data_IF_815546210742
#
_entry.id   IF_815546210742
#
_cell.length_a   1.000
_cell.length_b   1.000
_cell.length_c   1.000
_cell.angle_alpha   90.00
_cell.angle_beta   90.00
_cell.angle_gamma   90.00
#
_symmetry.space_group_name_H-M   'P 1'
#
loop_
_entity.id
_entity.type
_entity.pdbx_description
1 polymer ?
#
# COMPACT_ATOMS: atom_id res chain seq x y z
N UNK A 1 -7.66 -5.82 24.23
CA UNK A 1 -7.60 -4.12 23.17
C UNK A 1 -7.01 -4.40 22.30
N UNK A 2 -6.96 -3.92 21.08
CA UNK A 2 -5.81 -4.53 19.73
C UNK A 2 -4.71 -3.36 20.13
N UNK A 3 -4.07 -4.32 19.57
CA UNK A 3 -2.45 -3.41 19.86
C UNK A 3 -2.20 -2.34 18.78
N UNK A 4 -2.26 -1.19 18.53
CA UNK A 4 -2.01 -0.89 17.12
C UNK A 4 -0.42 -0.65 16.68
N UNK A 5 0.46 -0.80 18.00
CA UNK A 5 1.86 -0.58 17.46
C UNK A 5 2.34 -1.62 16.98
N UNK A 6 2.01 -3.06 17.53
CA UNK A 6 1.83 -4.21 16.41
C UNK A 6 1.73 -4.29 14.85
N UNK A 7 2.99 -4.53 14.32
CA UNK A 7 2.90 -4.42 13.00
C UNK A 7 1.70 -5.96 12.65
N UNK A 8 0.98 -5.92 11.55
CA UNK A 8 0.26 -6.99 10.81
C UNK A 8 1.17 -8.12 10.64
N UNK A 9 1.60 -8.96 11.54
CA UNK A 9 2.38 -10.58 11.70
C UNK A 9 1.62 -11.29 11.10
N UNK A 10 1.40 -11.26 9.78
CA UNK A 10 1.30 -12.20 8.63
C UNK A 10 2.84 -13.17 9.06
N UNK A 11 2.41 -14.26 9.19
CA UNK A 11 3.18 -15.48 9.74
C UNK A 11 4.01 -15.92 8.29
N UNK A 12 4.75 -15.28 7.82
CA UNK A 12 6.11 -15.09 6.75
C UNK A 12 6.87 -16.46 6.86
N UNK A 13 6.69 -17.39 5.92
CA UNK A 13 7.92 -18.32 6.03
C UNK A 13 9.36 -17.62 6.35
N UNK A 14 10.47 -17.57 6.23
CA UNK A 14 11.95 -17.43 6.21
C UNK A 14 11.93 -17.19 4.83
N UNK A 15 11.80 -17.53 4.30
CA UNK A 15 11.87 -17.99 2.93
C UNK A 15 10.94 -16.77 2.21
N UNK A 16 9.64 -16.06 2.45
CA UNK A 16 8.93 -14.90 2.22
C UNK A 16 9.17 -13.55 2.72
N UNK A 17 9.78 -13.97 3.84
CA UNK A 17 10.87 -12.76 4.50
C UNK A 17 12.00 -12.39 4.02
N UNK A 18 12.47 -13.54 3.18
CA UNK A 18 13.89 -12.76 2.66
C UNK A 18 13.73 -12.51 1.50
N UNK A 19 12.55 -12.58 0.47
CA UNK A 19 12.16 -12.77 -1.07
C UNK A 19 11.64 -11.18 -0.91
N UNK A 20 10.68 -10.88 0.59
CA UNK A 20 10.04 -9.09 0.44
C UNK A 20 11.27 -8.57 0.95
N UNK A 21 11.99 -8.58 2.09
CA UNK A 21 13.21 -7.85 1.76
C UNK A 21 14.21 -7.47 0.77
N UNK A 22 14.45 -8.76 -0.23
CA UNK A 22 14.96 -8.44 -1.92
C UNK A 22 14.79 -7.06 -2.18
N UNK A 23 13.51 -7.77 -2.57
CA UNK A 23 12.40 -7.25 -3.25
C UNK A 23 12.23 -5.40 -3.19
N UNK A 24 12.25 -5.22 -1.56
CA UNK A 24 12.31 -3.86 -1.03
C UNK A 24 13.42 -2.63 -1.32
N UNK A 25 14.95 -3.53 -1.29
CA UNK A 25 16.02 -3.05 -1.33
C UNK A 25 15.73 -1.86 -2.33
N UNK A 26 16.82 -1.26 -2.13
CA UNK A 26 16.81 0.02 -3.17
C UNK A 26 17.05 -0.35 -4.57
N UNK A 27 16.96 0.17 -5.76
CA UNK A 27 17.33 -0.34 -6.99
C UNK A 27 17.64 1.28 -7.56
N UNK A 28 18.86 1.17 -8.55
CA UNK A 28 19.04 2.39 -9.06
C UNK A 28 17.97 2.26 -10.18
N UNK A 29 17.52 3.60 -10.68
CA UNK A 29 16.88 3.79 -11.96
C UNK A 29 17.52 4.14 -13.06
N UNK A 30 16.76 2.47 -13.43
CA UNK A 30 17.63 2.78 -15.66
C UNK A 30 16.39 3.07 -16.19
N UNK A 31 17.36 4.13 -17.17
CA UNK A 31 16.74 4.60 -18.48
C UNK A 31 16.48 3.09 -19.25
N UNK A 32 15.48 3.32 -20.39
CA UNK A 32 15.11 2.02 -20.93
C UNK A 32 15.92 1.39 -21.91
N UNK A 33 16.83 2.14 -22.43
CA UNK A 33 18.63 1.34 -23.46
C UNK A 33 19.32 1.26 -22.26
N UNK A 34 18.96 1.26 -20.88
CA UNK A 34 20.33 0.98 -20.38
C UNK A 34 19.75 -0.48 -18.84
N UNK A 35 18.47 -1.08 -19.06
CA UNK A 35 18.38 -2.03 -18.53
C UNK A 35 18.67 -3.24 -18.88
N UNK A 36 19.64 -3.87 -17.12
CA UNK A 36 20.31 -4.85 -16.97
C UNK A 36 19.21 -6.16 -17.23
N UNK A 37 20.04 -7.67 -17.43
CA UNK A 37 19.45 -8.80 -17.17
C UNK A 37 19.33 -8.78 -16.05
N UNK A 38 17.94 -9.56 -15.86
CA UNK A 38 17.54 -10.06 -14.59
C UNK A 38 18.54 -11.07 -13.98
N UNK A 39 18.44 -10.99 -13.06
CA UNK A 39 19.03 -12.53 -11.78
C UNK A 39 18.27 -14.02 -11.96
N UNK A 40 18.21 -14.64 -11.48
CA UNK A 40 17.43 -16.11 -11.32
C UNK A 40 16.92 -16.26 -10.00
N UNK A 41 17.33 -15.10 -8.94
CA UNK A 41 16.65 -14.57 -7.54
C UNK A 41 15.54 -13.98 -7.86
N UNK A 42 16.26 -12.53 -8.64
CA UNK A 42 14.65 -11.54 -9.20
C UNK A 42 13.40 -12.01 -10.05
N UNK A 43 13.70 -13.16 -10.79
CA UNK A 43 13.08 -13.94 -11.74
C UNK A 43 11.92 -14.85 -10.80
N UNK A 44 12.58 -15.57 -9.65
CA UNK A 44 11.81 -16.31 -8.66
C UNK A 44 10.66 -15.28 -7.83
N UNK A 45 11.67 -14.09 -7.30
CA UNK A 45 10.80 -13.24 -6.26
C UNK A 45 9.47 -12.44 -7.03
N UNK A 46 9.70 -11.92 -8.66
CA UNK A 46 9.35 -11.02 -9.56
C UNK A 46 8.07 -12.13 -9.69
N UNK A 47 7.85 -13.61 -10.32
CA UNK A 47 7.01 -14.73 -10.18
C UNK A 47 6.36 -15.08 -8.75
N UNK A 48 7.14 -15.13 -7.80
CA UNK A 48 6.07 -15.27 -6.85
C UNK A 48 5.20 -13.87 -6.29
N UNK A 49 5.62 -12.68 -6.49
CA UNK A 49 4.58 -11.42 -6.87
C UNK A 49 3.75 -11.69 -7.60
N UNK A 50 3.79 -11.63 -8.77
CA UNK A 50 3.07 -11.78 -9.95
C UNK A 50 1.69 -13.15 -9.49
N UNK A 51 2.26 -14.12 -9.14
CA UNK A 51 0.87 -15.25 -8.49
C UNK A 51 0.45 -14.60 -7.20
N UNK A 52 0.40 -13.42 -6.50
CA UNK A 52 0.37 -13.09 -5.57
C UNK A 52 0.71 -13.76 -3.92
N UNK A 53 1.46 -14.43 -4.00
CA UNK A 53 1.93 -15.05 -3.01
C UNK A 53 3.05 -14.33 -2.23
N UNK A 54 3.62 -13.27 -2.59
CA UNK A 54 4.66 -12.24 -1.86
C UNK A 54 3.45 -10.96 -2.12
N UNK A 55 3.03 -10.85 -1.01
CA UNK A 55 2.27 -9.30 -0.35
C UNK A 55 3.15 -8.17 -0.43
N UNK A 56 3.12 -7.36 -1.12
CA UNK A 56 3.99 -5.75 -1.50
C UNK A 56 3.44 -4.91 -0.86
N UNK A 57 3.89 -3.96 -0.53
CA UNK A 57 3.60 -2.62 -1.03
C UNK A 57 3.43 -1.88 -2.25
N UNK A 58 4.32 -2.01 -2.97
CA UNK A 58 4.62 -2.00 -4.44
C UNK A 58 5.21 -2.66 -5.11
N UNK A 59 5.03 -3.17 -6.63
CA UNK A 59 5.92 -3.64 -7.60
C UNK A 59 7.73 -3.50 -6.52
N UNK A 60 8.53 -4.73 -6.67
CA UNK A 60 10.04 -5.03 -6.25
C UNK A 60 10.43 -4.05 -7.14
N UNK A 61 11.28 -3.35 -6.47
CA UNK A 61 12.14 -2.06 -7.36
C UNK A 61 13.19 -2.38 -7.93
N UNK A 62 13.53 -3.84 -7.98
CA UNK A 62 14.59 -4.29 -9.13
C UNK A 62 14.32 -4.03 -10.53
N UNK A 63 12.80 -3.96 -10.49
CA UNK A 63 12.39 -3.96 -11.82
C UNK A 63 12.87 -2.41 -12.28
N UNK A 64 12.60 -1.39 -11.98
CA UNK A 64 13.53 -0.23 -12.17
C UNK A 64 14.81 -0.27 -13.42
N UNK A 65 15.26 -1.41 -12.39
CA UNK A 65 16.39 -1.83 -13.76
C UNK A 65 16.93 -2.65 -14.40
N UNK A 66 15.87 -3.39 -14.36
CA UNK A 66 15.58 -5.19 -15.45
C UNK A 66 14.73 -4.67 -16.98
N UNK A 67 13.94 -3.56 -15.97
CA UNK A 67 12.17 -3.49 -17.10
C UNK A 67 12.41 -2.19 -17.65
N UNK A 68 11.63 -2.00 -19.17
CA UNK A 68 11.72 -0.60 -19.67
C UNK A 68 10.50 -0.19 -19.14
N UNK A 69 10.20 0.94 -19.35
CA UNK A 69 9.08 1.63 -18.83
C UNK A 69 7.48 0.92 -19.25
N UNK A 70 7.27 0.86 -20.50
CA UNK A 70 6.32 0.50 -20.91
C UNK A 70 5.93 -1.14 -20.05
N UNK A 71 6.83 -1.71 -19.68
CA UNK A 71 6.32 -2.90 -18.72
C UNK A 71 6.41 -2.89 -16.62
N UNK A 72 7.50 -1.77 -16.97
CA UNK A 72 7.01 -1.05 -15.68
C UNK A 72 5.01 -0.31 -15.26
N UNK A 73 4.81 0.51 -16.29
CA UNK A 73 3.69 0.66 -16.19
C UNK A 73 3.05 -0.31 -15.70
N UNK A 74 2.32 -1.13 -16.80
CA UNK A 74 1.76 -2.33 -16.75
C UNK A 74 1.75 -2.91 -15.48
N UNK A 75 2.98 -3.54 -15.03
CA UNK A 75 2.73 -3.65 -13.41
C UNK A 75 2.25 -3.38 -12.53
N UNK A 76 2.69 -1.97 -12.57
CA UNK A 76 2.19 -0.60 -11.89
C UNK A 76 0.52 -1.09 -11.62
N UNK A 77 0.08 -0.95 -12.89
CA UNK A 77 -1.36 -0.90 -13.00
C UNK A 77 -1.97 -2.12 -12.65
N UNK A 78 -1.19 -2.99 -12.94
CA UNK A 78 -1.64 -4.56 -12.31
C UNK A 78 -1.63 -4.38 -10.71
N UNK A 79 -0.64 -3.65 -10.26
CA UNK A 79 -0.77 -3.70 -8.60
C UNK A 79 -1.99 -3.43 -8.21
N UNK A 80 -2.18 -1.92 -8.92
CA UNK A 80 -3.27 -1.10 -8.78
C UNK A 80 -4.84 -1.36 -8.68
N UNK A 81 -4.45 -2.24 -9.76
CA UNK A 81 -5.97 -3.05 -9.97
C UNK A 81 -6.38 -4.41 -8.72
N UNK A 82 -5.21 -5.44 -8.70
CA UNK A 82 -5.62 -6.44 -8.33
C UNK A 82 -4.97 -6.91 -6.64
N UNK A 83 -3.95 -5.53 -6.27
CA UNK A 83 -3.11 -6.69 -5.09
C UNK A 83 -3.49 -5.02 -4.46
N UNK A 84 -3.79 -3.51 -4.49
CA UNK A 84 -4.03 -2.63 -3.90
C UNK A 84 -5.35 -3.31 -2.90
N UNK A 85 -5.22 -3.14 -1.72
CA UNK A 85 -7.18 -3.08 -1.07
C UNK A 85 -7.88 -2.00 -0.72
N UNK A 86 -9.18 -1.72 -1.01
CA UNK A 86 -9.87 -0.47 -1.11
C UNK A 86 -11.33 -1.12 -0.14
N UNK A 87 -11.16 0.01 1.18
CA UNK A 87 -11.87 -0.27 1.85
C UNK A 87 -12.96 0.95 1.74
N UNK A 88 -14.52 1.15 1.94
CA UNK A 88 -15.38 1.95 1.68
C UNK A 88 -16.20 1.96 3.29
N UNK A 89 -16.07 3.47 3.45
CA UNK A 89 -16.74 4.16 4.64
C UNK A 89 -18.31 5.20 3.73
N UNK A 90 -19.35 4.63 4.61
CA UNK A 90 -20.68 5.50 4.45
C UNK A 90 -20.25 6.78 5.41
N UNK A 91 -20.48 7.74 4.90
CA UNK A 91 -19.91 9.21 5.69
C UNK A 91 -21.11 9.81 6.29
N UNK A 92 -21.52 10.76 7.42
CA UNK A 92 -22.56 11.05 7.42
C UNK A 92 -22.83 12.24 6.80
N UNK A 93 -23.79 12.60 6.29
CA UNK A 93 -24.65 13.78 5.65
C UNK A 93 -23.92 14.71 6.63
N UNK A 94 -23.76 14.87 7.74
CA UNK A 94 -23.04 16.16 9.26
C UNK A 94 -22.02 16.64 8.35
N UNK A 95 -21.03 15.58 7.89
CA UNK A 95 -19.58 15.80 7.78
C UNK A 95 -19.42 17.07 6.38
N UNK A 96 -19.09 18.00 6.40
CA UNK A 96 -18.52 19.06 5.55
C UNK A 96 -17.44 18.83 4.78
N UNK A 97 -16.72 17.61 4.27
CA UNK A 97 -15.88 17.49 3.13
C UNK A 97 -16.45 17.80 1.56
N UNK A 98 -15.34 18.68 1.09
CA UNK A 98 -15.60 19.01 -0.29
C UNK A 98 -15.10 18.07 -1.25
N UNK A 99 -16.04 17.61 -2.57
CA UNK A 99 -15.26 16.64 -3.65
C UNK A 99 -13.93 16.67 -3.95
N UNK A 100 -13.07 15.55 -3.82
CA UNK A 100 -11.73 15.53 -4.24
C UNK A 100 -10.86 16.72 -2.84
N UNK A 101 -11.55 16.44 -1.53
CA UNK A 101 -10.83 17.09 -0.53
C UNK A 101 -9.58 16.67 -0.36
N UNK A 102 -8.13 17.40 0.09
CA UNK A 102 -6.75 16.86 -0.01
C UNK A 102 -6.91 16.01 1.24
N UNK A 103 -5.62 14.98 1.30
CA UNK A 103 -5.61 13.65 2.29
C UNK A 103 -5.31 14.72 3.48
N UNK A 104 -4.64 15.37 3.91
CA UNK A 104 -4.49 15.74 4.98
C UNK A 104 -5.59 16.42 5.54
N UNK A 105 -6.39 17.13 4.97
CA UNK A 105 -8.62 17.50 5.52
C UNK A 105 -8.49 16.40 5.78
N UNK A 106 -8.78 15.04 4.70
CA UNK A 106 -9.27 14.24 5.43
C UNK A 106 -9.07 13.48 6.61
N UNK A 107 -7.59 13.39 6.77
CA UNK A 107 -7.37 12.46 8.31
C UNK A 107 -7.33 13.26 9.19
N UNK A 108 -6.97 15.20 9.19
CA UNK A 108 -7.54 15.68 9.90
C UNK A 108 -8.98 15.44 10.62
N UNK A 109 -9.88 15.63 9.81
CA UNK A 109 -11.25 15.06 10.41
C UNK A 109 -11.86 13.94 10.71
N UNK A 110 -10.99 12.66 10.43
CA UNK A 110 -10.66 11.42 10.64
C UNK A 110 -10.36 11.61 12.47
N UNK A 111 -9.21 11.98 12.17
CA UNK A 111 -7.95 12.38 13.12
C UNK A 111 -8.58 12.75 15.13
N UNK A 112 -9.69 14.08 14.39
CA UNK A 112 -10.53 14.94 15.22
C UNK A 112 -11.67 13.88 15.81
N UNK A 113 -12.35 13.08 14.65
CA UNK A 113 -13.26 12.40 14.99
C UNK A 113 -13.17 11.25 15.95
N UNK A 114 -11.42 10.83 16.03
CA UNK A 114 -11.32 9.07 16.39
C UNK A 114 -10.65 9.37 17.75
N UNK A 115 -9.90 10.73 18.05
CA UNK A 115 -8.97 11.28 19.45
C UNK A 115 -9.82 11.60 20.34
N UNK A 116 -10.73 11.20 20.97
CA UNK A 116 -11.15 11.48 22.06
C UNK A 116 -10.66 10.60 23.27
N UNK A 117 -9.84 9.89 23.04
CA UNK A 117 -9.24 8.38 24.41
C UNK A 117 -8.08 8.46 24.19
N UNK A 118 -7.05 8.04 25.01
CA UNK A 118 -5.70 7.80 25.14
C UNK A 118 -5.26 6.65 23.88
N UNK A 119 -6.57 5.77 23.41
CA UNK A 119 -6.45 4.40 21.75
C UNK A 119 -6.15 4.76 20.88
N UNK A 120 -7.42 6.07 20.44
CA UNK A 120 -7.71 6.96 19.55
C UNK A 120 -6.21 7.42 18.62
N UNK A 121 -5.63 7.73 19.06
CA UNK A 121 -4.12 8.41 18.60
C UNK A 121 -3.25 7.49 18.22
N UNK A 122 -3.15 6.31 18.96
CA UNK A 122 -2.25 4.81 18.20
C UNK A 122 -3.00 4.38 17.18
N UNK A 123 -3.97 4.13 17.24
CA UNK A 123 -4.88 4.02 15.89
C UNK A 123 -5.26 4.76 15.05
N UNK A 124 -5.04 6.05 14.82
CA UNK A 124 -4.72 6.86 13.84
C UNK A 124 -3.86 7.10 13.15
N UNK A 125 -2.50 6.54 14.20
CA UNK A 125 -0.76 6.56 13.37
C UNK A 125 -0.94 5.49 12.49
N UNK A 126 -1.63 4.08 13.21
CA UNK A 126 -1.58 2.68 12.30
C UNK A 126 -1.91 3.15 11.20
N UNK A 127 -3.25 3.73 11.12
CA UNK A 127 -4.37 4.03 10.06
C UNK A 127 -3.36 5.05 8.79
N UNK A 128 -2.88 5.99 9.51
CA UNK A 128 -2.01 6.84 8.32
C UNK A 128 -0.63 6.06 8.20
N UNK A 129 -0.37 5.53 8.82
CA UNK A 129 1.00 4.87 8.10
C UNK A 129 0.92 3.58 6.94
N UNK A 130 -0.32 2.97 6.97
CA UNK A 130 -1.28 1.80 6.31
C UNK A 130 -1.95 2.05 5.00
N UNK A 131 -2.43 3.32 5.15
CA UNK A 131 -2.98 3.87 4.16
C UNK A 131 -2.31 4.35 2.87
N UNK A 132 -2.05 4.29 1.50
CA UNK A 132 -1.85 4.67 0.20
C UNK A 132 -2.44 5.64 -0.07
N UNK A 133 -4.22 5.84 -0.37
CA UNK A 133 -5.06 6.84 -0.94
C UNK A 133 -6.12 7.16 -0.02
N UNK A 134 -6.67 8.17 0.54
CA UNK A 134 -7.92 8.41 0.98
C UNK A 134 -9.03 9.71 -0.40
N UNK A 135 -9.95 9.08 -0.58
CA UNK A 135 -10.49 9.82 -1.33
C UNK A 135 -12.20 10.10 -0.58
N UNK A 136 -13.01 11.10 -0.66
CA UNK A 136 -14.11 11.53 -1.04
C UNK A 136 -14.68 11.65 -1.82
N UNK A 137 -15.82 11.16 -2.01
CA UNK A 137 -16.66 11.23 -3.63
C UNK A 137 -17.45 12.77 -3.51
N UNK A 138 -17.43 13.27 -2.82
CA UNK A 138 -18.21 14.42 -2.24
C UNK A 138 -19.69 14.14 -2.13
N UNK A 139 -19.98 12.82 -1.72
CA UNK A 139 -21.75 12.75 -1.39
C UNK A 139 -21.59 12.23 -0.18
N UNK A 140 -21.18 11.27 0.40
CA UNK A 140 -21.25 9.93 1.65
C UNK A 140 -20.41 8.68 1.35
N UNK A 141 -19.31 8.67 0.71
CA UNK A 141 -18.46 7.44 0.26
C UNK A 141 -17.12 8.02 0.33
N UNK A 142 -16.17 7.53 1.68
CA UNK A 142 -15.16 7.95 1.81
C UNK A 142 -13.78 6.36 1.53
N UNK A 143 -13.44 6.57 0.73
CA UNK A 143 -12.88 5.40 -0.18
C UNK A 143 -11.09 5.24 0.59
N UNK A 144 -10.93 3.88 1.19
CA UNK A 144 -9.69 3.82 1.76
C UNK A 144 -8.85 2.99 0.91
N UNK A 145 -7.76 3.01 0.49
CA UNK A 145 -6.92 2.52 -0.67
C UNK A 145 -5.71 2.07 0.70
N UNK A 146 -5.39 1.00 0.46
CA UNK A 146 -3.92 0.00 1.28
C UNK A 146 -3.54 0.06 -0.06
N UNK A 147 -1.49 -0.13 0.50
CA UNK A 147 -1.01 -0.57 -0.31
C UNK A 147 -0.71 -2.61 -0.49
N UNK A 148 -1.80 -3.07 0.46
CA UNK A 148 -1.83 -4.78 0.15
C UNK A 148 -3.27 -4.93 1.00
N UNK A 149 -3.25 -6.30 0.86
CA UNK A 149 -4.65 -6.94 1.59
C UNK A 149 -4.26 -7.08 2.83
N UNK A 150 -3.13 -7.12 3.23
CA UNK A 150 -2.50 -7.52 4.97
C UNK A 150 -2.90 -6.50 5.87
N UNK A 151 -1.91 -4.87 4.65
CA UNK A 151 -2.76 -3.85 5.64
C UNK A 151 -3.94 -3.00 5.85
N UNK A 152 -4.96 -3.42 4.93
CA UNK A 152 -6.37 -3.35 5.03
C UNK A 152 -6.92 -3.76 6.16
N UNK A 153 -6.31 -5.50 6.58
CA UNK A 153 -7.16 -6.30 7.28
C UNK A 153 -6.85 -5.96 9.11
N UNK A 154 -5.83 -4.99 9.38
CA UNK A 154 -5.74 -4.92 10.63
C UNK A 154 -6.91 -3.48 11.51
#
# INVERSE_FOLDING_TARGET
MTDWEAAATTPWTTEEAAMRQEALMSANVSCDESVRAWTQRENEILLAYLRVRLDLPHPPNFIKEILIGEDRAMIEDMHEAYLNATLTAVVPATVRLTRNAAHAVIFRELFNANTDKNTGRTMMRAFQRDVKRLSFDGNQTLSVIFYSRTAAAQ
#
